data_IF_994353853855
#
_entry.id   IF_994353853855
#
_cell.length_a   1.000
_cell.length_b   1.000
_cell.length_c   1.000
_cell.angle_alpha   90.00
_cell.angle_beta   90.00
_cell.angle_gamma   90.00
#
_symmetry.space_group_name_H-M   'P 1'
#
loop_
_entity.id
_entity.type
_entity.pdbx_description
1 polymer ?
#
# COMPACT_ATOMS: atom_id res chain seq x y z
N UNK A 1 -6.56 -5.26 41.79
CA UNK A 1 -7.38 -4.73 41.43
C UNK A 1 -8.78 -6.20 40.89
N UNK A 2 -9.94 -6.00 40.95
CA UNK A 2 -10.85 -7.06 40.89
C UNK A 2 -10.25 -7.78 39.07
N UNK A 3 -10.53 -9.43 39.49
CA UNK A 3 -10.31 -10.29 38.41
C UNK A 3 -12.13 -10.52 37.52
N UNK A 4 -12.63 -9.62 38.29
CA UNK A 4 -14.40 -10.20 37.71
C UNK A 4 -14.55 -9.22 36.20
N UNK A 5 -14.93 -10.29 35.12
CA UNK A 5 -14.87 -9.20 33.99
C UNK A 5 -16.44 -9.16 33.62
N UNK A 6 -16.65 -8.45 33.15
CA UNK A 6 -18.12 -7.71 33.27
C UNK A 6 -18.62 -7.57 31.87
N UNK A 7 -17.70 -7.43 31.01
CA UNK A 7 -17.87 -7.04 29.39
C UNK A 7 -16.78 -7.72 28.56
N UNK A 8 -17.74 -8.21 27.57
CA UNK A 8 -16.75 -9.44 26.56
C UNK A 8 -17.67 -8.50 25.23
N UNK A 9 -16.43 -8.25 24.14
CA UNK A 9 -17.17 -8.21 23.27
C UNK A 9 -15.75 -8.07 22.19
N UNK A 10 -16.03 -9.10 20.92
CA UNK A 10 -15.46 -9.20 19.57
C UNK A 10 -14.14 -10.29 20.36
N UNK A 11 -14.52 -11.04 22.03
CA UNK A 11 -13.71 -12.11 22.78
C UNK A 11 -12.80 -11.47 23.56
N UNK A 12 -12.63 -9.91 23.58
CA UNK A 12 -12.02 -9.19 24.34
C UNK A 12 -12.98 -9.00 25.32
N UNK A 13 -11.91 -9.02 26.80
CA UNK A 13 -12.87 -9.00 28.39
C UNK A 13 -12.49 -7.46 29.15
N UNK A 14 -13.49 -7.14 29.18
CA UNK A 14 -13.44 -5.75 29.84
C UNK A 14 -13.75 -6.01 31.50
N UNK A 15 -12.88 -5.72 32.40
CA UNK A 15 -12.75 -5.88 33.79
C UNK A 15 -13.22 -4.60 34.45
N UNK A 16 -13.80 -5.02 35.38
CA UNK A 16 -14.15 -4.09 36.80
C UNK A 16 -12.80 -3.93 37.49
N UNK A 17 -12.86 -2.11 37.78
CA UNK A 17 -11.91 -1.30 38.69
C UNK A 17 -10.47 -1.45 37.20
N UNK A 18 -10.52 -1.47 36.69
CA UNK A 18 -9.06 -1.77 35.92
C UNK A 18 -8.96 -0.26 34.82
N UNK A 19 -7.86 0.24 34.83
CA UNK A 19 -6.86 0.58 33.95
C UNK A 19 -6.61 0.75 32.14
N UNK A 20 -6.78 1.20 31.69
CA UNK A 20 -6.09 0.14 30.33
C UNK A 20 -5.57 1.63 29.27
N UNK A 21 -4.72 1.32 28.94
CA UNK A 21 -3.49 2.23 28.64
C UNK A 21 -3.26 2.40 27.12
N UNK A 22 -3.56 2.72 26.20
CA UNK A 22 -3.37 2.87 24.97
C UNK A 22 -1.78 2.86 24.87
N UNK A 23 -1.16 1.84 23.68
CA UNK A 23 0.19 1.90 23.57
C UNK A 23 0.54 1.59 22.02
N UNK A 24 1.53 2.36 21.35
CA UNK A 24 1.84 2.43 19.83
C UNK A 24 2.55 0.70 19.44
N UNK A 25 2.50 0.39 18.52
CA UNK A 25 3.10 -0.90 18.24
C UNK A 25 3.87 -1.07 16.86
N UNK A 26 5.03 -1.20 16.28
CA UNK A 26 5.61 -1.42 14.93
C UNK A 26 5.51 -2.44 14.27
N UNK A 27 5.95 -3.22 15.55
CA UNK A 27 6.23 -4.92 15.04
C UNK A 27 4.79 -5.84 15.10
N UNK A 28 3.69 -5.51 15.68
CA UNK A 28 2.31 -6.49 14.96
C UNK A 28 2.63 -7.71 16.22
N UNK A 29 3.56 -8.01 17.17
CA UNK A 29 3.48 -9.62 18.08
C UNK A 29 3.02 -8.92 19.39
N UNK A 30 1.48 -9.51 20.08
CA UNK A 30 1.29 -9.85 21.35
C UNK A 30 1.57 -10.90 21.73
N UNK A 31 1.44 -11.60 23.14
CA UNK A 31 1.51 -13.02 23.41
C UNK A 31 1.24 -12.94 24.74
N UNK A 32 1.01 -14.05 25.87
CA UNK A 32 -0.52 -14.36 26.33
C UNK A 32 -0.68 -13.89 27.95
N UNK A 33 -0.10 -12.83 28.27
CA UNK A 33 -0.80 -11.86 29.22
C UNK A 33 -0.83 -10.22 30.05
N UNK A 34 -0.41 -9.41 28.99
CA UNK A 34 -0.77 -8.39 29.24
C UNK A 34 -2.09 -7.24 28.60
N UNK A 35 -2.54 -8.07 27.38
CA UNK A 35 -2.46 -9.84 26.99
C UNK A 35 -3.69 -10.70 27.91
N UNK A 36 -3.46 -9.57 29.26
CA UNK A 36 -4.83 -10.16 29.99
C UNK A 36 -5.58 -8.86 30.61
N UNK A 37 -5.21 -8.32 31.42
CA UNK A 37 -6.00 -6.91 31.87
C UNK A 37 -5.73 -5.17 32.50
N UNK A 38 -5.20 -4.22 30.92
CA UNK A 38 -4.77 -3.06 31.04
C UNK A 38 -4.17 -2.04 29.93
N UNK A 39 -4.13 -2.80 28.69
CA UNK A 39 -3.70 -2.11 27.67
C UNK A 39 -4.14 -2.42 26.14
N UNK A 40 -4.08 -1.40 25.53
CA UNK A 40 -5.03 -1.53 23.82
C UNK A 40 -4.40 -0.75 22.85
N UNK A 41 -3.97 -1.22 21.84
CA UNK A 41 -2.85 -1.05 20.72
C UNK A 41 -3.61 -0.38 19.86
N UNK A 42 -3.34 1.15 18.60
CA UNK A 42 -3.53 1.25 18.06
C UNK A 42 -2.52 0.77 16.80
N UNK A 43 -3.47 0.97 15.05
CA UNK A 43 -2.48 0.48 14.13
C UNK A 43 -1.64 1.19 13.84
N UNK A 44 -1.06 2.66 13.98
CA UNK A 44 -0.09 2.82 13.11
C UNK A 44 0.62 4.50 14.36
N UNK A 45 1.32 4.83 14.46
CA UNK A 45 2.04 5.64 14.81
C UNK A 45 2.12 7.35 14.34
N UNK A 46 1.73 8.24 14.84
CA UNK A 46 1.71 9.51 14.64
C UNK A 46 0.05 10.51 14.27
N UNK A 47 -0.81 10.06 14.78
CA UNK A 47 -2.34 10.19 14.64
C UNK A 47 -3.42 9.88 15.45
N UNK A 48 -3.77 10.57 16.43
CA UNK A 48 -5.02 10.63 17.26
C UNK A 48 -5.73 9.84 16.32
N UNK A 49 -6.53 9.26 16.47
CA UNK A 49 -8.41 8.72 15.33
C UNK A 49 -9.32 9.16 16.15
N UNK A 50 -10.15 9.74 15.58
CA UNK A 50 -11.47 9.86 15.81
C UNK A 50 -12.35 8.23 15.45
N UNK A 51 -12.92 7.96 16.65
CA UNK A 51 -13.62 6.46 16.95
C UNK A 51 -15.21 7.02 17.32
N UNK A 52 -15.57 5.99 16.17
CA UNK A 52 -17.33 6.36 15.72
C UNK A 52 -18.11 5.11 16.27
N UNK A 53 -19.41 5.20 16.30
CA UNK A 53 -20.11 3.80 16.03
C UNK A 53 -20.29 3.26 14.64
N UNK A 54 -19.83 1.92 14.25
CA UNK A 54 -20.39 1.63 13.24
C UNK A 54 -21.97 1.45 13.01
N UNK A 55 -22.09 2.15 11.10
CA UNK A 55 -23.73 2.16 10.54
C UNK A 55 -23.63 1.28 9.94
N UNK A 56 -24.74 0.41 10.57
CA UNK A 56 -25.10 -0.89 9.44
C UNK A 56 -25.90 -0.29 8.57
N UNK A 57 -25.68 -0.41 6.85
CA UNK A 57 -26.49 0.39 6.73
C UNK A 57 -27.65 -0.50 5.77
N UNK A 58 -27.79 -1.90 5.89
CA UNK A 58 -28.61 -3.15 5.35
C UNK A 58 -30.19 -2.83 5.77
N UNK A 59 -29.68 -2.60 7.65
CA UNK A 59 -30.65 -1.95 8.58
C UNK A 59 -30.75 -0.75 8.82
N UNK A 60 -30.29 0.27 8.35
CA UNK A 60 -30.19 1.60 8.40
C UNK A 60 -30.93 2.01 10.31
N UNK A 61 -29.44 1.30 10.88
CA UNK A 61 -29.23 1.18 12.37
C UNK A 61 -27.43 1.40 12.87
N UNK A 62 -27.21 2.13 14.23
CA UNK A 62 -26.01 1.62 14.44
C UNK A 62 -25.72 0.69 14.97
N UNK A 63 -24.75 -0.30 14.47
CA UNK A 63 -24.12 -1.84 15.07
C UNK A 63 -23.15 -1.09 16.79
N UNK A 64 -24.29 -1.20 17.86
CA UNK A 64 -23.57 -0.93 19.11
C UNK A 64 -23.55 -2.22 20.05
N UNK A 65 -24.22 -3.43 19.86
CA UNK A 65 -24.60 -4.80 20.62
C UNK A 65 -25.33 -4.64 21.45
N UNK A 66 -26.04 -3.13 21.75
CA UNK A 66 -27.03 -3.21 22.99
C UNK A 66 -28.37 -3.88 22.22
N UNK A 67 -28.98 -4.75 21.34
CA UNK A 67 -29.94 -4.87 21.10
C UNK A 67 -29.77 -6.10 20.39
N UNK A 68 -30.41 -7.35 20.46
CA UNK A 68 -30.58 -8.73 20.54
C UNK A 68 -30.49 -9.23 18.85
N UNK A 69 -31.01 -8.07 17.62
CA UNK A 69 -30.48 -8.63 16.54
C UNK A 69 -28.89 -7.65 15.86
N UNK A 70 -28.16 -7.43 16.56
CA UNK A 70 -27.06 -6.81 16.28
C UNK A 70 -26.54 -7.84 15.23
N UNK A 71 -25.72 -7.48 13.98
CA UNK A 71 -24.91 -8.17 13.27
C UNK A 71 -23.51 -8.83 14.34
N UNK A 72 -23.40 -8.14 15.07
CA UNK A 72 -22.10 -9.00 16.55
C UNK A 72 -22.82 -9.97 16.93
N UNK A 73 -23.84 -10.38 16.84
CA UNK A 73 -23.91 -11.53 17.24
C UNK A 73 -25.03 -12.82 16.06
N UNK A 74 -24.75 -12.56 15.13
CA UNK A 74 -25.44 -12.93 13.97
C UNK A 74 -24.90 -15.41 14.19
N UNK A 75 -23.76 -15.13 15.19
CA UNK A 75 -23.47 -16.47 14.73
C UNK A 75 -24.07 -17.03 16.55
N UNK A 76 -24.50 -16.37 16.98
CA UNK A 76 -24.88 -17.05 18.40
C UNK A 76 -26.48 -17.54 18.78
N UNK A 77 -26.62 -18.22 19.51
CA UNK A 77 -28.29 -18.91 19.65
C UNK A 77 -28.98 -17.42 20.56
N UNK A 78 -30.18 -17.61 20.48
CA UNK A 78 -30.98 -16.72 21.40
C UNK A 78 -31.01 -16.17 22.55
N UNK A 79 -31.10 -17.32 23.60
CA UNK A 79 -30.68 -17.56 25.27
C UNK A 79 -29.40 -16.43 25.04
N UNK A 80 -28.50 -16.74 24.35
CA UNK A 80 -26.97 -16.02 24.71
C UNK A 80 -27.32 -14.67 23.99
N UNK A 81 -27.87 -14.33 22.91
CA UNK A 81 -27.87 -12.79 22.57
C UNK A 81 -28.96 -12.28 23.79
N UNK A 82 -30.19 -12.45 24.23
CA UNK A 82 -30.59 -12.02 24.88
C UNK A 82 -29.53 -11.57 26.87
N UNK A 83 -28.64 -12.93 26.89
CA UNK A 83 -28.14 -12.65 27.96
C UNK A 83 -26.91 -11.57 27.86
N UNK A 84 -26.16 -11.97 26.61
CA UNK A 84 -25.33 -10.37 26.68
C UNK A 84 -25.40 -9.19 26.29
N UNK A 85 -26.90 -8.88 26.00
CA UNK A 85 -27.36 -7.64 26.13
C UNK A 85 -27.92 -7.38 27.06
N UNK A 86 -28.89 -8.02 28.04
CA UNK A 86 -28.50 -7.55 29.46
C UNK A 86 -27.58 -7.23 29.91
N UNK A 87 -26.36 -8.18 30.36
CA UNK A 87 -25.17 -7.73 30.60
C UNK A 87 -24.54 -6.45 30.03
N UNK A 88 -24.59 -6.28 28.88
CA UNK A 88 -24.11 -5.12 28.69
C UNK A 88 -24.97 -3.49 29.05
N UNK A 89 -26.20 -4.20 29.33
CA UNK A 89 -27.59 -2.85 29.41
C UNK A 89 -26.66 -1.95 31.19
N UNK A 90 -26.92 -3.35 31.78
CA UNK A 90 -26.91 -3.87 33.16
C UNK A 90 -25.46 -3.10 33.55
N UNK A 91 -24.35 -3.15 32.72
CA UNK A 91 -22.70 -3.07 33.59
C UNK A 91 -22.24 -1.67 32.07
N UNK A 92 -22.83 -1.39 31.57
CA UNK A 92 -22.32 -0.23 30.20
C UNK A 92 -23.54 0.72 30.38
N UNK A 93 -24.77 0.49 29.78
CA UNK A 93 -25.39 1.09 29.34
C UNK A 93 -26.05 1.92 30.28
N UNK A 94 -27.29 1.25 30.79
CA UNK A 94 -28.06 1.87 32.38
C UNK A 94 -27.31 2.92 32.87
N UNK A 95 -25.95 2.45 33.76
CA UNK A 95 -25.20 3.71 34.17
C UNK A 95 -24.34 4.75 33.75
N UNK A 96 -24.55 5.03 32.37
CA UNK A 96 -24.58 5.49 31.32
C UNK A 96 -25.38 6.64 31.16
N UNK A 97 -26.62 5.97 30.57
CA UNK A 97 -27.94 6.86 31.35
C UNK A 97 -28.33 7.74 32.45
N UNK A 98 -27.91 6.89 33.13
CA UNK A 98 -28.37 7.39 34.47
C UNK A 98 -27.23 8.98 34.45
N UNK A 99 -26.16 9.02 34.38
CA UNK A 99 -25.25 9.47 34.84
C UNK A 99 -25.27 10.93 34.30
N UNK A 100 -25.94 10.19 32.46
CA UNK A 100 -26.04 11.68 31.60
C UNK A 100 -27.42 12.13 31.57
N UNK A 101 -28.43 11.35 32.27
CA UNK A 101 -30.04 11.77 32.34
C UNK A 101 -30.25 11.64 30.59
N UNK A 102 -29.79 10.78 29.99
CA UNK A 102 -30.81 9.95 28.38
C UNK A 102 -31.63 8.85 28.93
N UNK A 103 -32.00 9.39 27.79
CA UNK A 103 -32.77 8.00 28.57
C UNK A 103 -32.81 6.89 27.28
N UNK A 104 -33.65 5.81 26.76
CA UNK A 104 -32.96 4.63 26.65
C UNK A 104 -32.29 4.83 25.47
N UNK A 105 -30.90 4.49 25.53
CA UNK A 105 -29.87 4.57 24.85
C UNK A 105 -29.83 3.09 24.22
N UNK A 106 -30.31 2.89 22.63
CA UNK A 106 -30.27 2.28 22.06
C UNK A 106 -29.52 2.02 20.21
N UNK A 107 -29.77 1.47 19.53
CA UNK A 107 -29.33 1.53 18.04
C UNK A 107 -29.99 2.10 17.34
N UNK A 108 -31.27 3.31 18.34
CA UNK A 108 -32.23 3.73 17.00
C UNK A 108 -31.98 5.38 17.68
N UNK A 109 -30.89 5.42 18.28
CA UNK A 109 -30.49 7.14 18.86
C UNK A 109 -29.53 7.53 18.02
N UNK A 110 -29.72 7.71 16.62
CA UNK A 110 -29.17 8.15 15.79
C UNK A 110 -28.38 9.17 15.59
N UNK A 111 -29.12 10.58 15.91
CA UNK A 111 -28.50 11.52 16.24
C UNK A 111 -27.13 11.73 17.60
N UNK A 112 -27.57 10.73 18.12
CA UNK A 112 -26.63 10.35 19.59
C UNK A 112 -25.45 10.03 19.24
N UNK A 113 -26.05 9.18 18.25
CA UNK A 113 -24.65 7.81 17.24
C UNK A 113 -24.00 8.94 16.32
N UNK A 114 -24.57 10.33 15.59
CA UNK A 114 -24.20 10.44 15.06
C UNK A 114 -22.78 11.54 15.53
N UNK A 115 -23.33 12.53 16.87
CA UNK A 115 -22.25 12.91 17.15
C UNK A 115 -21.41 12.61 18.08
N UNK A 116 -21.48 11.14 18.80
CA UNK A 116 -20.74 10.46 19.60
C UNK A 116 -19.54 10.26 19.01
N UNK A 117 -18.35 10.91 19.73
CA UNK A 117 -17.33 10.48 18.94
C UNK A 117 -16.03 10.68 20.27
N UNK A 118 -14.99 10.02 20.12
CA UNK A 118 -13.82 10.20 21.26
C UNK A 118 -12.38 10.08 20.10
N UNK A 119 -11.62 10.11 20.69
CA UNK A 119 -10.22 10.03 20.56
C UNK A 119 -9.14 9.21 21.11
N UNK A 120 -9.05 8.14 20.58
CA UNK A 120 -8.18 7.01 20.72
C UNK A 120 -6.29 7.50 19.85
N UNK A 121 -5.17 7.80 20.99
CA UNK A 121 -4.21 8.08 21.06
C UNK A 121 -3.16 7.24 21.59
N UNK A 122 -1.74 7.04 21.31
CA UNK A 122 -0.70 6.58 22.19
C UNK A 122 -0.73 7.23 23.54
N UNK A 123 -0.90 6.58 24.32
CA UNK A 123 -0.63 6.74 25.89
C UNK A 123 -2.05 7.55 26.60
N UNK A 124 -3.22 7.35 25.95
CA UNK A 124 -4.57 7.50 26.52
C UNK A 124 -4.85 6.32 27.18
N UNK A 125 -5.66 6.54 28.26
CA UNK A 125 -5.72 5.51 29.62
C UNK A 125 -7.33 6.09 29.40
N UNK A 126 -7.95 4.70 29.90
CA UNK A 126 -9.76 4.39 29.75
C UNK A 126 -9.52 3.83 31.50
N UNK A 127 -10.15 4.39 32.13
CA UNK A 127 -10.74 4.06 33.31
C UNK A 127 -12.64 3.36 33.63
N UNK A 128 -12.38 2.17 33.82
CA UNK A 128 -13.80 1.35 33.90
C UNK A 128 -14.91 1.66 34.89
N UNK A 129 -14.32 2.47 35.70
CA UNK A 129 -14.96 3.28 36.90
C UNK A 129 -16.20 4.76 36.46
N UNK A 130 -15.05 5.19 35.38
CA UNK A 130 -15.92 5.82 34.62
C UNK A 130 -16.48 5.94 33.42
N UNK A 131 -18.12 6.10 33.47
CA UNK A 131 -18.75 5.71 32.43
C UNK A 131 -18.70 5.90 31.11
N UNK A 132 -17.86 7.20 31.16
CA UNK A 132 -17.30 7.77 29.55
C UNK A 132 -16.50 6.75 29.14
N UNK A 133 -15.41 6.79 29.70
CA UNK A 133 -14.26 5.66 29.66
C UNK A 133 -14.42 4.35 29.20
N UNK A 134 -15.91 3.77 29.78
CA UNK A 134 -16.27 2.70 29.23
C UNK A 134 -16.72 2.06 28.64
N UNK A 135 -17.57 3.17 28.24
CA UNK A 135 -18.12 3.64 26.80
C UNK A 135 -17.26 3.44 25.48
N UNK A 136 -16.82 4.73 25.76
CA UNK A 136 -15.63 5.08 24.59
C UNK A 136 -14.26 3.09 24.43
N UNK A 137 -14.61 2.80 25.43
CA UNK A 137 -13.34 1.60 25.54
C UNK A 137 -14.09 0.28 24.75
N UNK A 138 -15.44 0.30 25.21
CA UNK A 138 -16.48 -0.64 24.84
C UNK A 138 -16.44 -0.05 23.04
N UNK A 139 -16.38 0.49 22.59
CA UNK A 139 -16.78 1.39 21.44
C UNK A 139 -15.90 1.13 20.50
N UNK A 140 -14.54 1.05 20.96
CA UNK A 140 -13.25 1.36 20.65
C UNK A 140 -13.09 -0.07 19.96
N UNK A 141 -13.38 -0.93 21.00
CA UNK A 141 -13.39 -2.77 20.75
C UNK A 141 -13.91 -3.03 19.88
N UNK A 142 -15.39 -2.64 19.94
CA UNK A 142 -16.50 -3.15 19.13
C UNK A 142 -15.58 -3.11 17.88
N UNK A 143 -15.62 -1.62 17.54
CA UNK A 143 -14.89 -0.95 16.01
C UNK A 143 -13.50 -2.15 15.43
N UNK A 144 -13.44 -2.49 16.48
CA UNK A 144 -11.47 -2.93 15.76
C UNK A 144 -10.50 -1.74 16.26
N UNK A 145 -10.74 -0.80 16.54
CA UNK A 145 -9.96 0.71 16.57
C UNK A 145 -8.78 0.23 17.82
N UNK A 146 -9.16 -0.51 18.68
CA UNK A 146 -8.31 -1.24 19.52
C UNK A 146 -7.73 -2.58 19.37
N UNK A 147 -6.47 -3.29 18.51
CA UNK A 147 -6.51 -5.04 18.37
C UNK A 147 -5.29 -5.75 19.43
N UNK A 148 -6.39 -6.96 19.53
CA UNK A 148 -5.44 -7.68 19.75
C UNK A 148 -5.20 -8.65 18.65
N UNK A 149 -4.42 -9.70 18.67
CA UNK A 149 -3.41 -10.30 17.67
C UNK A 149 -4.36 -11.45 17.00
N UNK A 150 -5.16 -11.58 17.47
CA UNK A 150 -6.11 -13.05 17.45
C UNK A 150 -6.60 -12.72 16.44
N UNK A 151 -7.93 -11.57 16.41
CA UNK A 151 -8.33 -11.47 15.56
C UNK A 151 -7.83 -10.90 13.97
N UNK A 152 -7.49 -11.44 13.26
CA UNK A 152 -7.10 -11.19 12.08
C UNK A 152 -8.29 -11.16 10.82
N UNK A 153 -8.18 -9.86 10.48
CA UNK A 153 -9.37 -9.14 9.93
C UNK A 153 -8.96 -7.68 9.38
N UNK A 154 -7.99 -7.60 8.76
CA UNK A 154 -7.71 -6.09 8.52
C UNK A 154 -7.44 -6.06 6.91
N UNK A 155 -8.55 -5.60 6.32
CA UNK A 155 -8.43 -5.43 4.27
C UNK A 155 -6.97 -5.48 3.71
N UNK A 156 -6.42 -4.23 4.43
CA UNK A 156 -4.67 -3.87 3.88
C UNK A 156 -3.70 -5.87 3.59
N UNK A 157 -4.17 -6.65 5.43
CA UNK A 157 -3.25 -7.92 5.58
C UNK A 157 -4.03 -8.87 4.75
N UNK A 158 -5.16 -8.80 4.46
CA UNK A 158 -6.49 -10.20 3.57
C UNK A 158 -5.91 -9.96 2.19
N UNK A 159 -5.37 -8.95 1.50
CA UNK A 159 -5.21 -8.28 0.33
C UNK A 159 -3.53 -7.95 0.11
N UNK A 160 -3.06 -8.66 1.27
CA UNK A 160 -1.55 -8.68 0.95
C UNK A 160 -1.10 -10.51 0.51
N UNK A 161 -1.11 -10.29 -0.62
CA UNK A 161 -0.64 -11.17 -1.40
C UNK A 161 0.53 -12.44 -0.71
N UNK A 162 1.53 -11.66 -0.07
CA UNK A 162 2.68 -12.36 0.14
C UNK A 162 3.12 -11.83 1.97
N UNK A 163 2.88 -12.83 3.21
CA UNK A 163 3.03 -12.45 4.41
C UNK A 163 5.00 -12.88 4.56
N UNK A 164 5.48 -12.28 5.30
CA UNK A 164 6.86 -12.43 5.50
C UNK A 164 6.79 -11.99 7.17
N UNK A 165 7.67 -13.52 7.65
CA UNK A 165 7.47 -13.43 9.63
C UNK A 165 9.00 -12.99 9.79
N UNK A 166 8.95 -12.32 10.98
CA UNK A 166 10.09 -11.66 11.48
C UNK A 166 11.25 -12.45 11.19
N UNK A 167 11.15 -13.96 11.72
CA UNK A 167 12.46 -14.85 12.01
C UNK A 167 13.14 -14.98 9.96
N UNK A 168 12.33 -14.63 9.17
CA UNK A 168 12.67 -14.50 7.82
C UNK A 168 13.26 -13.31 7.33
N UNK A 169 13.16 -12.66 7.87
CA UNK A 169 13.77 -10.99 7.82
C UNK A 169 15.28 -10.82 8.65
N UNK A 170 16.19 -11.00 7.75
CA UNK A 170 18.11 -11.16 8.12
C UNK A 170 18.14 -9.26 8.75
N UNK A 171 17.32 -9.06 7.61
CA UNK A 171 18.00 -7.26 7.69
C UNK A 171 16.47 -6.25 7.38
N UNK A 172 16.66 -5.63 8.34
CA UNK A 172 16.10 -4.43 7.46
C UNK A 172 16.46 -2.38 8.17
N UNK A 173 15.78 -1.98 7.11
CA UNK A 173 16.53 -0.78 7.31
C UNK A 173 14.72 0.54 7.63
N UNK A 174 15.40 1.86 7.73
CA UNK A 174 14.13 2.83 7.34
C UNK A 174 13.01 2.67 6.42
N UNK A 175 13.39 1.96 5.32
CA UNK A 175 12.58 1.28 4.61
C UNK A 175 11.87 -0.40 4.14
N UNK A 176 12.33 -1.01 5.42
CA UNK A 176 11.56 -2.38 5.27
C UNK A 176 12.77 -3.14 5.25
N UNK A 177 12.48 -4.98 4.98
CA UNK A 177 13.69 -5.42 4.89
C UNK A 177 14.40 -4.97 3.68
N UNK A 178 15.76 -5.88 3.81
CA UNK A 178 17.00 -5.99 2.52
C UNK A 178 16.08 -7.07 1.35
N UNK A 179 16.90 -6.24 0.14
CA UNK A 179 16.67 -6.68 -0.82
C UNK A 179 17.16 -8.52 -1.46
N UNK A 180 18.11 -9.06 -0.29
CA UNK A 180 18.01 -10.40 -0.59
C UNK A 180 16.79 -11.21 -0.04
N UNK A 181 16.19 -10.51 1.41
CA UNK A 181 14.89 -10.99 2.33
C UNK A 181 14.12 -11.06 0.82
N UNK A 182 13.62 -9.93 0.22
CA UNK A 182 12.60 -9.46 -1.04
C UNK A 182 12.49 -10.61 -1.65
N UNK A 183 13.61 -11.11 -2.54
CA UNK A 183 13.99 -11.84 -3.05
C UNK A 183 13.73 -13.68 -2.69
N UNK A 184 14.46 -13.96 -1.87
CA UNK A 184 13.73 -15.16 -0.68
C UNK A 184 12.24 -15.72 -0.98
N UNK A 185 11.46 -13.92 -0.50
CA UNK A 185 10.09 -14.21 -0.27
C UNK A 185 9.47 -14.22 -1.63
N UNK A 186 10.01 -13.53 -3.19
CA UNK A 186 9.40 -14.07 -4.24
C UNK A 186 9.62 -15.78 -4.88
N UNK A 187 10.90 -15.70 -4.59
CA UNK A 187 11.45 -17.79 -4.80
C UNK A 187 10.36 -18.40 -4.11
N UNK A 188 9.76 -17.97 -2.76
CA UNK A 188 9.53 -18.98 -1.45
C UNK A 188 7.80 -19.19 -2.15
N UNK A 189 7.16 -17.27 -2.58
CA UNK A 189 6.31 -17.50 -3.34
C UNK A 189 5.62 -18.34 -4.64
N UNK A 190 6.75 -18.07 -5.39
CA UNK A 190 6.73 -18.64 -6.59
C UNK A 190 7.09 -20.12 -6.76
N UNK A 191 7.31 -20.70 -5.60
CA UNK A 191 7.60 -22.45 -5.26
C UNK A 191 6.55 -22.68 -4.93
N UNK A 192 5.61 -21.88 -4.11
CA UNK A 192 4.18 -22.42 -3.51
C UNK A 192 3.19 -22.32 -4.81
N UNK A 193 3.19 -21.44 -5.51
CA UNK A 193 2.57 -20.91 -6.93
C UNK A 193 3.03 -22.43 -7.62
N UNK A 194 3.45 -22.89 -8.05
CA UNK A 194 4.20 -24.04 -9.00
C UNK A 194 3.68 -25.40 -8.13
N UNK A 195 3.86 -25.73 -6.91
CA UNK A 195 3.56 -26.83 -6.09
C UNK A 195 1.83 -26.33 -6.26
N UNK A 196 1.02 -25.72 -6.06
CA UNK A 196 -0.11 -25.83 -6.73
C UNK A 196 -0.71 -25.85 -7.94
N UNK A 197 0.24 -25.46 -8.84
CA UNK A 197 0.21 -25.97 -10.65
C UNK A 197 -0.85 -24.58 -10.98
N UNK A 198 -0.24 -23.42 -10.52
CA UNK A 198 -0.57 -21.84 -10.65
C UNK A 198 0.29 -21.02 -11.24
N UNK A 199 -0.45 -20.58 -12.56
CA UNK A 199 0.59 -19.78 -12.69
C UNK A 199 0.73 -18.42 -11.98
N UNK A 200 2.02 -17.22 -11.60
CA UNK A 200 2.16 -16.40 -11.01
C UNK A 200 2.57 -15.16 -11.56
N UNK A 201 2.18 -14.06 -11.10
CA UNK A 201 2.70 -12.81 -11.31
C UNK A 201 3.22 -11.83 -9.82
N UNK A 202 4.37 -11.81 -9.92
CA UNK A 202 5.14 -11.16 -8.75
C UNK A 202 5.04 -9.72 -8.78
N UNK A 203 4.99 -8.93 -8.47
CA UNK A 203 5.68 -7.23 -8.60
C UNK A 203 6.64 -7.41 -7.19
N UNK A 204 7.69 -7.18 -7.05
CA UNK A 204 8.91 -6.96 -6.74
C UNK A 204 9.27 -5.87 -6.27
N UNK A 205 9.16 -4.81 -5.51
CA UNK A 205 9.97 -3.84 -5.35
C UNK A 205 11.19 -3.38 -4.48
N UNK A 206 12.16 -3.35 -4.96
CA UNK A 206 13.38 -3.14 -3.91
C UNK A 206 13.44 -1.99 -2.79
N UNK A 207 13.93 -1.94 -1.85
CA UNK A 207 14.07 -1.23 -0.64
C UNK A 207 15.01 -0.56 -0.33
N UNK A 208 16.60 -1.32 -0.57
CA UNK A 208 18.16 -0.92 -0.13
C UNK A 208 18.30 -0.40 -0.54
N UNK A 209 18.44 0.59 -1.80
CA UNK A 209 18.86 1.36 -2.42
C UNK A 209 17.83 3.23 -2.15
N UNK A 210 17.94 3.50 -0.92
CA UNK A 210 17.46 4.41 -0.33
C UNK A 210 18.24 4.95 1.13
N UNK A 211 18.30 6.22 0.98
CA UNK A 211 18.87 6.81 2.22
C UNK A 211 18.34 6.34 4.02
N UNK A 212 19.30 5.49 4.90
CA UNK A 212 20.82 6.06 4.80
C UNK A 212 21.95 4.94 3.93
N UNK A 213 21.64 4.54 2.78
CA UNK A 213 21.84 3.33 2.02
C UNK A 213 22.57 2.24 2.85
N UNK A 214 21.88 1.35 3.94
CA UNK A 214 22.58 0.76 4.69
C UNK A 214 21.68 -0.70 4.21
N UNK A 215 22.43 -2.15 4.37
CA UNK A 215 22.25 -3.31 3.93
C UNK A 215 22.93 -4.13 4.56
N UNK A 216 23.03 -5.57 4.77
CA UNK A 216 23.81 -6.87 5.22
C UNK A 216 25.45 -6.68 4.88
N UNK A 217 26.01 -6.51 6.14
CA UNK A 217 27.39 -6.41 5.86
C UNK A 217 27.89 -7.83 5.31
N UNK A 218 29.17 -7.31 4.72
CA UNK A 218 29.96 -8.51 4.22
C UNK A 218 29.38 -9.10 2.86
N UNK A 219 28.67 -8.26 1.97
CA UNK A 219 28.02 -8.79 1.11
C UNK A 219 28.75 -8.23 -0.38
N UNK A 220 29.17 -6.89 -0.23
CA UNK A 220 29.92 -6.56 -1.24
C UNK A 220 31.07 -5.73 -0.25
N UNK A 221 32.23 -5.09 -1.69
CA UNK A 221 33.35 -4.60 -0.74
C UNK A 221 33.56 -3.20 -0.75
N UNK A 222 32.50 -1.93 -1.21
CA UNK A 222 31.84 -0.77 -0.56
C UNK A 222 31.53 -0.35 0.81
N UNK A 223 31.80 0.35 1.47
CA UNK A 223 31.14 1.21 2.92
C UNK A 223 30.03 1.45 2.18
N UNK A 224 29.06 1.36 3.49
CA UNK A 224 27.39 1.18 3.72
C UNK A 224 27.64 2.88 3.97
N UNK A 225 26.18 3.65 3.61
CA UNK A 225 26.14 4.80 4.02
C UNK A 225 26.06 5.82 2.85
N UNK A 226 26.79 5.18 1.22
CA UNK A 226 26.87 6.01 -0.15
C UNK A 226 25.75 5.12 -0.80
N UNK A 227 25.85 5.81 -2.10
CA UNK A 227 24.73 5.41 -3.12
C UNK A 227 24.58 4.43 -3.85
N UNK A 228 26.21 4.25 -4.15
CA UNK A 228 26.84 3.33 -5.18
C UNK A 228 27.30 2.25 -4.46
N UNK A 229 27.34 2.17 -3.40
CA UNK A 229 27.53 0.76 -2.76
C UNK A 229 26.13 0.23 -2.61
N UNK A 230 24.94 0.94 -2.18
CA UNK A 230 23.59 0.04 -1.91
C UNK A 230 23.09 -0.28 -4.02
N UNK A 231 23.31 0.77 -4.79
CA UNK A 231 23.32 0.24 -6.18
C UNK A 231 24.06 -1.10 -6.05
N UNK A 232 25.27 -1.33 -6.10
CA UNK A 232 26.30 -2.54 -5.98
C UNK A 232 25.75 -3.55 -4.75
N UNK A 233 25.02 -3.31 -4.18
CA UNK A 233 24.27 -4.01 -3.13
C UNK A 233 23.22 -4.94 -3.95
N UNK A 234 22.43 -3.92 -4.76
CA UNK A 234 21.01 -4.15 -5.31
C UNK A 234 21.57 -4.99 -6.41
N UNK A 235 22.43 -4.64 -7.62
CA UNK A 235 22.90 -5.61 -7.86
C UNK A 235 23.59 -6.90 -7.71
N UNK A 236 24.22 -7.23 -6.83
CA UNK A 236 24.60 -8.23 -6.22
C UNK A 236 23.26 -8.94 -5.86
N UNK A 237 22.31 -8.59 -4.68
CA UNK A 237 21.18 -9.63 -4.53
C UNK A 237 20.29 -9.90 -5.52
N UNK A 238 20.19 -9.18 -6.87
CA UNK A 238 19.47 -9.51 -8.11
C UNK A 238 20.43 -10.26 -8.35
N UNK A 239 21.95 -10.55 -8.48
CA UNK A 239 22.16 -11.57 -9.04
C UNK A 239 22.26 -12.81 -7.94
N UNK A 240 22.08 -12.95 -6.95
CA UNK A 240 21.74 -13.96 -6.45
C UNK A 240 20.42 -14.32 -6.26
N UNK A 241 19.89 -13.75 -6.65
CA UNK A 241 18.47 -14.18 -6.94
C UNK A 241 17.88 -14.95 -8.27
N UNK A 242 18.43 -14.30 -9.34
CA UNK A 242 18.33 -14.93 -10.96
C UNK A 242 19.28 -16.25 -10.54
N UNK A 243 20.01 -16.11 -9.95
CA UNK A 243 21.47 -17.82 -9.65
C UNK A 243 20.13 -18.68 -9.18
N UNK A 244 19.66 -18.56 -7.71
CA UNK A 244 18.95 -19.05 -7.27
C UNK A 244 17.73 -19.52 -8.34
N UNK A 245 16.95 -18.58 -8.61
CA UNK A 245 15.53 -18.66 -9.05
C UNK A 245 16.19 -19.86 -10.63
N UNK A 246 17.23 -19.67 -11.39
CA UNK A 246 17.91 -21.44 -12.00
C UNK A 246 17.67 -22.26 -11.59
N UNK A 247 17.73 -22.72 -10.10
CA UNK A 247 18.23 -23.88 -9.51
C UNK A 247 16.33 -24.58 -9.99
N UNK A 248 15.17 -23.63 -9.84
CA UNK A 248 14.10 -23.81 -9.74
C UNK A 248 13.11 -24.37 -10.48
N UNK A 249 12.28 -25.36 -10.74
CA UNK A 249 11.68 -25.84 -11.93
C UNK A 249 10.95 -25.15 -12.77
N UNK A 250 10.31 -23.79 -11.61
CA UNK A 250 9.33 -23.17 -12.83
C UNK A 250 10.64 -21.87 -13.37
N UNK A 251 11.53 -22.29 -13.73
CA UNK A 251 12.57 -20.75 -14.22
C UNK A 251 12.13 -21.22 -15.58
N UNK A 252 12.10 -22.12 -15.73
CA UNK A 252 12.12 -22.91 -17.63
C UNK A 252 11.02 -21.76 -18.27
N UNK A 253 10.10 -21.41 -17.86
CA UNK A 253 8.64 -20.80 -17.97
C UNK A 253 8.45 -19.49 -17.02
N UNK A 254 9.41 -18.91 -16.90
CA UNK A 254 9.37 -17.48 -16.29
C UNK A 254 9.99 -16.51 -16.60
N UNK A 255 9.35 -15.38 -17.15
CA UNK A 255 9.84 -14.40 -17.57
C UNK A 255 10.00 -13.25 -16.47
N UNK A 256 11.17 -12.94 -16.29
CA UNK A 256 11.61 -11.92 -15.83
C UNK A 256 11.85 -10.57 -16.35
N UNK A 257 10.92 -9.24 -16.03
CA UNK A 257 10.77 -7.87 -16.37
C UNK A 257 11.42 -7.61 -15.35
N UNK A 258 12.88 -7.06 -15.31
CA UNK A 258 13.92 -5.87 -14.71
C UNK A 258 13.62 -4.34 -15.01
N UNK A 259 13.17 -3.54 -14.07
CA UNK A 259 13.31 -2.11 -15.08
C UNK A 259 13.21 -0.91 -13.29
N UNK A 260 14.30 -0.22 -13.62
CA UNK A 260 14.08 0.95 -12.38
C UNK A 260 12.69 2.01 -12.92
N UNK A 261 12.35 2.11 -10.97
CA UNK A 261 10.80 2.88 -10.78
C UNK A 261 11.00 4.65 -11.66
N UNK A 262 12.36 4.86 -11.32
CA UNK A 262 12.77 6.16 -11.10
C UNK A 262 14.82 6.51 -11.27
N UNK A 263 15.16 7.72 -11.82
CA UNK A 263 15.71 7.59 -11.77
C UNK A 263 16.39 9.05 -10.18
N UNK A 264 17.76 8.74 -9.33
CA UNK A 264 17.46 9.54 -8.22
C UNK A 264 17.69 11.22 -8.16
N UNK A 265 17.96 11.60 -9.33
CA UNK A 265 17.47 13.12 -9.48
C UNK A 265 16.72 13.47 -10.13
N UNK A 266 15.70 12.94 -10.79
CA UNK A 266 14.40 13.40 -11.10
C UNK A 266 12.95 14.34 -10.31
N UNK A 267 13.30 14.03 -8.79
CA UNK A 267 12.87 14.72 -7.76
C UNK A 267 13.08 16.31 -7.57
N UNK A 268 12.08 16.97 -7.35
CA UNK A 268 12.67 18.07 -6.53
C UNK A 268 13.21 19.79 -7.50
N UNK A 269 13.50 19.28 -8.51
CA UNK A 269 13.88 20.43 -9.87
C UNK A 269 12.77 20.53 -10.33
N UNK A 270 12.69 22.30 -11.27
CA UNK A 270 11.43 22.96 -11.68
C UNK A 270 11.95 22.38 -13.04
N UNK A 271 13.08 21.97 -13.14
CA UNK A 271 13.41 21.81 -15.17
C UNK A 271 13.62 19.78 -15.05
N UNK A 272 13.17 19.68 -16.37
CA UNK A 272 13.19 18.47 -16.73
C UNK A 272 15.22 18.32 -17.41
N UNK A 273 15.06 17.24 -16.56
CA UNK A 273 16.92 17.22 -17.32
C UNK A 273 16.71 15.58 -17.78
N UNK A 274 16.23 15.43 -19.04
CA UNK A 274 15.79 14.03 -19.94
C UNK A 274 16.81 13.09 -19.73
N UNK A 275 18.60 13.36 -19.81
CA UNK A 275 18.90 12.51 -19.37
C UNK A 275 19.34 11.86 -17.63
N UNK A 276 18.48 12.68 -16.89
CA UNK A 276 18.21 11.79 -15.86
C UNK A 276 16.85 11.60 -15.44
N UNK A 277 16.65 10.46 -16.47
CA UNK A 277 14.95 10.26 -16.54
C UNK A 277 15.39 8.61 -17.31
N UNK A 278 16.61 8.37 -18.22
CA UNK A 278 16.98 7.11 -18.74
C UNK A 278 16.85 6.10 -17.35
N UNK A 279 16.14 5.06 -17.91
CA UNK A 279 16.30 3.91 -16.96
C UNK A 279 16.58 3.04 -17.48
N UNK A 280 16.97 1.86 -16.87
CA UNK A 280 17.43 0.22 -17.55
C UNK A 280 15.78 -0.64 -17.20
N UNK A 281 15.82 -1.58 -18.60
CA UNK A 281 14.75 -1.89 -18.79
C UNK A 281 15.10 -3.14 -19.35
N UNK A 282 15.25 -4.05 -18.82
CA UNK A 282 15.54 -5.93 -19.13
C UNK A 282 14.26 -6.92 -18.95
N UNK A 283 14.34 -7.14 -20.07
CA UNK A 283 13.47 -8.56 -20.33
C UNK A 283 13.88 -9.78 -20.41
N UNK A 284 14.45 -10.64 -19.87
CA UNK A 284 15.34 -11.22 -19.19
C UNK A 284 14.44 -13.04 -19.08
N UNK A 285 15.57 -13.89 -19.34
CA UNK A 285 14.63 -15.35 -19.63
C UNK A 285 13.21 -15.49 -20.60
N UNK A 286 13.11 -14.58 -21.89
CA UNK A 286 12.62 -15.28 -22.90
C UNK A 286 13.34 -15.99 -24.00
N UNK A 287 12.33 -16.76 -24.42
CA UNK A 287 12.54 -17.84 -25.23
C UNK A 287 12.98 -17.43 -26.76
N UNK A 288 13.85 -16.17 -26.95
CA UNK A 288 14.39 -14.94 -27.78
C UNK A 288 15.73 -15.04 -27.74
N UNK A 289 16.34 -14.10 -29.09
CA UNK A 289 17.33 -14.09 -29.63
C UNK A 289 18.26 -12.72 -28.65
N UNK A 290 18.64 -13.00 -27.84
CA UNK A 290 19.64 -11.56 -27.19
C UNK A 290 19.48 -10.37 -28.16
N UNK A 291 18.53 -9.59 -27.63
CA UNK A 291 18.85 -8.10 -28.59
C UNK A 291 18.74 -6.70 -27.54
N UNK A 292 19.47 -6.35 -28.33
CA UNK A 292 19.74 -4.67 -27.89
C UNK A 292 18.20 -3.84 -28.39
N UNK A 293 17.47 -3.17 -27.70
CA UNK A 293 16.25 -2.28 -28.71
C UNK A 293 16.86 -1.00 -28.49
N UNK A 294 17.66 -0.36 -29.56
CA UNK A 294 17.96 1.26 -29.32
C UNK A 294 16.62 2.18 -29.74
N UNK A 295 15.86 2.14 -29.06
CA UNK A 295 14.45 2.69 -29.43
C UNK A 295 13.45 3.58 -28.43
N UNK A 296 13.16 4.61 -28.89
CA UNK A 296 13.09 5.71 -27.75
C UNK A 296 11.23 5.03 -27.34
N UNK A 297 11.58 4.70 -25.77
CA UNK A 297 10.44 3.67 -24.95
C UNK A 297 10.47 4.44 -23.88
N UNK A 298 9.09 4.49 -23.57
CA UNK A 298 8.63 4.52 -21.84
C UNK A 298 8.48 3.64 -20.87
N UNK A 299 8.45 3.97 -19.63
CA UNK A 299 8.27 2.53 -18.86
C UNK A 299 6.98 1.90 -18.84
N UNK A 300 5.83 2.59 -19.60
CA UNK A 300 4.67 2.57 -20.01
C UNK A 300 4.56 1.22 -20.89
N UNK A 301 5.74 1.19 -21.55
CA UNK A 301 5.51 0.33 -22.78
C UNK A 301 5.88 -0.75 -23.04
N UNK A 302 6.17 -1.18 -21.91
CA UNK A 302 7.47 -2.30 -21.47
C UNK A 302 6.23 -3.06 -21.14
N UNK A 303 5.31 -3.19 -20.45
CA UNK A 303 3.97 -4.66 -20.42
C UNK A 303 3.50 -4.56 -22.25
N UNK A 304 3.20 -3.76 -22.83
CA UNK A 304 2.69 -4.61 -23.82
C UNK A 304 3.83 -5.09 -24.89
N UNK A 305 5.00 -4.92 -24.91
CA UNK A 305 5.89 -5.35 -25.32
C UNK A 305 6.35 -6.15 -25.32
N UNK A 306 5.72 -6.84 -23.61
CA UNK A 306 6.31 -7.95 -23.25
C UNK A 306 5.18 -9.16 -24.03
N UNK A 307 3.98 -8.80 -23.74
CA UNK A 307 2.81 -9.09 -24.35
C UNK A 307 2.84 -9.96 -26.01
N UNK A 308 3.38 -8.75 -26.20
CA UNK A 308 3.59 -8.61 -28.13
C UNK A 308 5.11 -10.48 -27.87
N UNK A 309 5.70 -9.98 -27.30
CA UNK A 309 6.95 -11.04 -27.29
C UNK A 309 6.51 -12.76 -26.75
N UNK A 310 5.21 -12.38 -25.98
CA UNK A 310 4.60 -13.76 -25.60
C UNK A 310 3.41 -14.19 -26.39
N UNK A 311 3.29 -13.44 -27.55
CA UNK A 311 2.43 -13.76 -28.73
C UNK A 311 1.19 -13.41 -27.90
N UNK A 312 1.04 -12.87 -27.48
CA UNK A 312 -0.82 -13.00 -26.32
C UNK A 312 -1.80 -11.89 -27.01
N UNK A 313 -2.31 -11.79 -26.90
CA UNK A 313 -4.15 -11.09 -27.65
C UNK A 313 -4.62 -10.61 -26.12
N UNK A 314 -4.74 -9.00 -26.28
CA UNK A 314 -4.95 -8.41 -25.10
C UNK A 314 -6.06 -7.47 -25.63
N UNK A 315 -7.07 -7.02 -24.83
CA UNK A 315 -7.28 -5.74 -25.28
C UNK A 315 -7.11 -4.04 -24.08
N UNK A 316 -6.51 -3.49 -24.19
CA UNK A 316 -5.85 -2.62 -23.05
C UNK A 316 -6.35 -0.96 -23.48
N UNK A 317 -7.06 0.02 -22.32
CA UNK A 317 -7.55 0.73 -22.28
C UNK A 317 -6.04 1.67 -22.04
N UNK A 318 -5.22 1.14 -21.49
CA UNK A 318 -3.81 2.26 -21.42
C UNK A 318 -2.98 2.43 -22.21
N UNK A 319 -1.85 3.90 -22.27
CA UNK A 319 -1.52 4.26 -23.61
C UNK A 319 -0.23 3.41 -23.92
N UNK A 320 0.24 2.52 -22.90
CA UNK A 320 1.48 1.60 -23.04
C UNK A 320 1.19 1.18 -24.73
N UNK A 321 2.40 1.25 -25.57
CA UNK A 321 2.48 0.48 -26.80
C UNK A 321 3.90 -0.61 -26.92
N UNK A 322 3.37 -1.86 -27.51
CA UNK A 322 4.23 -2.63 -27.96
C UNK A 322 5.24 -2.15 -29.17
N UNK A 323 6.98 -1.81 -28.84
CA UNK A 323 7.52 -1.63 -29.46
C UNK A 323 7.98 -2.13 -30.43
N UNK A 324 8.00 -3.27 -30.51
CA UNK A 324 8.07 -3.88 -31.81
C UNK A 324 6.87 -3.78 -32.98
N UNK A 325 5.89 -3.09 -32.25
CA UNK A 325 4.84 -2.75 -33.53
C UNK A 325 4.39 -1.47 -33.91
N UNK A 326 5.47 -0.13 -33.08
CA UNK A 326 5.25 0.98 -32.92
C UNK A 326 6.25 1.10 -34.57
N UNK A 327 5.88 2.26 -35.28
CA UNK A 327 6.09 2.47 -36.26
C UNK A 327 7.42 3.53 -35.99
N UNK A 328 8.63 3.47 -37.10
CA UNK A 328 9.46 4.54 -37.04
C UNK A 328 9.25 6.21 -36.89
N UNK A 329 9.33 7.11 -36.19
CA UNK A 329 8.88 7.99 -36.05
C UNK A 329 7.49 7.69 -34.76
N UNK A 330 6.79 7.05 -34.63
CA UNK A 330 6.32 7.13 -33.33
C UNK A 330 6.35 6.70 -32.46
N UNK A 331 7.59 6.75 -31.88
CA UNK A 331 8.23 6.66 -30.37
C UNK A 331 7.88 7.97 -29.50
N UNK A 332 8.05 7.59 -28.46
CA UNK A 332 7.89 7.84 -27.82
C UNK A 332 8.13 8.26 -26.01
N UNK A 333 8.41 9.12 -25.38
CA UNK A 333 8.94 9.24 -23.97
C UNK A 333 7.77 10.01 -23.12
N UNK A 334 7.34 9.39 -22.60
CA UNK A 334 6.88 10.42 -20.99
C UNK A 334 7.67 10.80 -19.97
N UNK A 335 7.91 12.06 -19.52
CA UNK A 335 8.61 12.50 -18.65
C UNK A 335 7.44 13.36 -17.63
N UNK A 336 7.87 13.82 -16.48
CA UNK A 336 7.46 14.46 -15.25
C UNK A 336 8.10 14.38 -14.15
N UNK A 337 7.75 15.65 -13.61
CA UNK A 337 8.10 15.60 -11.78
C UNK A 337 6.95 15.98 -11.51
N UNK A 338 6.79 16.70 -10.39
CA UNK A 338 5.73 17.32 -9.39
C UNK A 338 4.92 18.20 -10.19
N UNK A 339 5.56 19.18 -11.06
CA UNK A 339 4.75 20.41 -11.25
C UNK A 339 5.05 20.75 -13.52
N UNK A 340 5.79 19.85 -13.71
CA UNK A 340 6.01 19.94 -15.33
C UNK A 340 5.74 18.23 -15.79
N UNK A 341 5.35 18.26 -16.92
CA UNK A 341 5.22 17.22 -17.99
C UNK A 341 5.23 17.22 -18.76
N UNK A 342 5.75 16.06 -19.44
CA UNK A 342 5.97 16.81 -21.24
C UNK A 342 6.63 14.80 -22.10
N UNK A 343 6.54 15.58 -23.09
CA UNK A 343 6.57 14.69 -24.41
C UNK A 343 7.69 14.52 -24.85
N UNK A 344 8.81 13.40 -25.03
CA UNK A 344 9.37 13.58 -25.70
C UNK A 344 9.41 12.70 -27.03
N UNK A 345 9.61 13.05 -28.28
CA UNK A 345 9.17 12.23 -29.31
C UNK A 345 9.81 13.13 -31.36
N UNK A 346 10.61 12.40 -31.84
CA UNK A 346 11.31 12.93 -32.62
C UNK A 346 12.83 14.08 -32.36
N UNK A 347 13.04 13.93 -31.24
CA UNK A 347 13.87 14.97 -30.51
C UNK A 347 13.46 15.92 -30.45
N UNK A 348 12.18 16.01 -30.31
CA UNK A 348 11.45 17.46 -29.79
C UNK A 348 11.07 17.01 -28.19
N UNK A 349 11.41 17.73 -26.99
CA UNK A 349 10.49 18.11 -25.85
C UNK A 349 9.43 18.93 -25.41
N UNK A 350 8.49 18.42 -25.95
CA UNK A 350 7.59 19.23 -25.12
C UNK A 350 7.03 19.68 -24.00
N UNK A 351 7.00 20.29 -23.39
CA UNK A 351 6.98 20.48 -21.54
C UNK A 351 5.60 21.15 -21.70
N UNK A 352 5.16 21.06 -20.31
CA UNK A 352 3.87 21.59 -20.33
C UNK A 352 3.65 21.83 -18.69
N UNK A 353 3.24 23.04 -17.83
CA UNK A 353 3.48 23.20 -16.45
C UNK A 353 1.60 23.77 -15.88
N UNK A 354 1.84 23.53 -14.68
CA UNK A 354 0.75 24.05 -13.82
C UNK A 354 0.36 25.49 -14.34
N UNK A 355 0.99 26.48 -14.96
CA UNK A 355 0.74 27.57 -15.37
C UNK A 355 0.41 27.47 -16.81
N UNK A 356 -0.23 26.43 -17.28
CA UNK A 356 -0.30 26.24 -18.69
C UNK A 356 0.66 26.69 -19.69
N UNK A 357 2.03 27.08 -19.41
CA UNK A 357 2.90 27.25 -19.95
C UNK A 357 3.15 26.00 -21.30
N UNK A 358 3.64 26.65 -22.44
CA UNK A 358 4.21 25.34 -23.04
C UNK A 358 5.12 25.95 -23.44
N UNK A 359 6.49 24.88 -23.43
CA UNK A 359 7.36 25.50 -24.00
C UNK A 359 7.82 23.72 -24.90
N UNK A 360 8.68 24.09 -26.16
CA UNK A 360 9.20 23.05 -26.69
C UNK A 360 10.82 23.55 -27.00
N UNK A 361 11.74 22.38 -26.82
CA UNK A 361 12.91 21.85 -26.64
C UNK A 361 13.36 21.27 -28.18
N UNK A 362 14.70 21.36 -29.01
CA UNK A 362 15.68 20.59 -29.65
C UNK A 362 15.76 19.38 -28.78
N UNK A 363 16.33 18.45 -28.34
CA UNK A 363 17.28 17.19 -27.87
C UNK A 363 18.25 17.26 -28.53
N UNK A 364 19.50 17.29 -28.27
CA UNK A 364 20.53 16.90 -28.92
C UNK A 364 21.62 16.65 -28.38
N UNK A 365 22.85 15.73 -28.71
CA UNK A 365 24.15 15.27 -27.95
C UNK A 365 23.64 14.00 -27.31
N UNK A 366 24.37 13.32 -26.64
CA UNK A 366 24.56 13.04 -25.57
C UNK A 366 24.56 12.71 -24.31
N UNK A 367 24.16 14.03 -24.02
CA UNK A 367 23.72 14.58 -22.65
C UNK A 367 22.53 14.99 -22.56
N UNK A 368 21.57 15.05 -23.43
CA UNK A 368 20.23 15.06 -24.04
C UNK A 368 19.84 16.78 -23.78
N UNK A 369 20.77 17.54 -24.17
CA UNK A 369 21.00 18.98 -24.22
C UNK A 369 19.89 19.49 -24.18
N UNK A 370 19.23 20.70 -23.76
CA UNK A 370 17.97 21.16 -24.28
C UNK A 370 18.19 23.14 -25.29
N UNK A 371 17.41 22.78 -26.35
CA UNK A 371 17.60 24.40 -26.86
C UNK A 371 16.05 24.94 -26.87
N UNK A 372 15.73 25.98 -26.46
CA UNK A 372 14.21 26.42 -26.78
C UNK A 372 13.93 26.76 -28.22
N UNK A 373 12.66 26.14 -28.87
CA UNK A 373 12.47 26.19 -29.76
C UNK A 373 11.82 27.52 -30.46
N UNK A 374 12.18 28.31 -30.88
CA UNK A 374 11.59 29.42 -31.27
C UNK A 374 9.92 29.60 -32.39
N UNK A 375 10.02 28.43 -32.62
CA UNK A 375 8.27 28.03 -33.94
C UNK A 375 8.20 27.10 -32.91
N UNK A 376 7.11 26.39 -32.34
CA UNK A 376 6.42 25.67 -31.88
C UNK A 376 5.95 24.71 -32.55
N UNK A 377 6.13 23.41 -32.92
CA UNK A 377 5.14 22.05 -33.49
C UNK A 377 3.66 22.64 -32.68
N UNK A 378 2.82 22.65 -33.36
CA UNK A 378 1.40 22.78 -32.70
C UNK A 378 0.70 21.46 -32.56
N UNK A 379 0.88 20.47 -33.84
CA UNK A 379 0.66 19.14 -33.53
C UNK A 379 1.55 18.44 -32.67
N UNK A 380 2.95 18.25 -32.02
CA UNK A 380 2.98 18.18 -30.69
C UNK A 380 2.33 18.30 -29.53
N UNK A 381 2.24 19.68 -29.38
CA UNK A 381 1.42 20.67 -28.40
C UNK A 381 0.10 19.88 -28.13
N UNK A 382 -0.47 20.03 -29.63
CA UNK A 382 -1.96 19.25 -28.67
C UNK A 382 -1.81 17.71 -28.55
N UNK A 383 -0.92 17.34 -29.44
CA UNK A 383 -0.57 15.47 -28.91
C UNK A 383 -0.29 15.39 -27.32
N UNK A 384 0.54 16.22 -26.97
CA UNK A 384 1.07 16.27 -25.90
C UNK A 384 0.11 16.85 -24.33
N UNK A 385 -0.81 17.45 -24.54
CA UNK A 385 -1.96 18.02 -23.69
C UNK A 385 -3.08 16.49 -23.90
N UNK A 386 -2.95 16.28 -24.87
CA UNK A 386 -4.07 15.37 -24.81
C UNK A 386 -3.69 14.07 -24.56
N UNK A 387 -2.65 13.76 -24.46
CA UNK A 387 -2.18 12.02 -23.44
C UNK A 387 -2.33 12.60 -21.88
N UNK A 388 -1.82 14.14 -21.36
CA UNK A 388 -2.42 14.27 -20.28
C UNK A 388 -3.53 14.23 -19.47
N UNK A 389 -4.28 15.28 -20.65
CA UNK A 389 -5.61 15.84 -20.14
C UNK A 389 -6.61 14.41 -20.42
N UNK A 390 -6.71 13.68 -21.41
CA UNK A 390 -7.47 12.26 -21.23
C UNK A 390 -7.07 11.03 -20.11
N UNK A 391 -6.09 10.95 -19.93
CA UNK A 391 -5.83 10.57 -18.68
C UNK A 391 -6.26 11.04 -17.32
N UNK A 392 -5.77 12.02 -16.98
CA UNK A 392 -6.83 13.04 -16.06
C UNK A 392 -8.27 12.75 -16.16
N UNK A 393 -8.58 12.91 -17.25
CA UNK A 393 -10.49 12.79 -17.27
C UNK A 393 -10.67 11.04 -16.93
N UNK A 394 -10.35 10.33 -18.07
CA UNK A 394 -10.28 8.97 -17.78
C UNK A 394 -10.02 7.94 -16.36
N UNK A 395 -9.05 9.26 -15.71
CA UNK A 395 -8.97 8.66 -13.93
C UNK A 395 -9.94 9.03 -13.04
N UNK A 396 -10.64 10.52 -13.17
CA UNK A 396 -11.47 11.29 -12.46
C UNK A 396 -12.85 10.79 -12.87
N UNK A 397 -13.34 10.37 -13.90
CA UNK A 397 -14.49 9.84 -14.16
C UNK A 397 -14.72 7.97 -14.07
N UNK A 398 -13.55 7.13 -13.93
CA UNK A 398 -13.57 6.02 -13.30
C UNK A 398 -14.00 5.64 -14.53
N UNK A 399 -13.27 5.92 -15.80
CA UNK A 399 -13.08 5.01 -17.53
C UNK A 399 -11.42 4.47 -17.60
N UNK A 400 -10.88 4.23 -16.28
CA UNK A 400 -9.77 3.60 -16.66
C UNK A 400 -10.04 2.07 -15.12
N UNK A 401 -10.88 1.86 -14.71
CA UNK A 401 -11.31 1.09 -13.78
C UNK A 401 -11.44 -0.28 -14.61
N UNK A 402 -10.66 -1.25 -13.92
CA UNK A 402 -11.13 -2.47 -14.87
C UNK A 402 -12.78 -2.93 -14.61
N UNK A 403 -13.25 -3.23 -15.56
CA UNK A 403 -14.82 -3.39 -15.97
C UNK A 403 -15.24 -5.14 -15.34
#
# INVERSE_FOLDING_TARGET
MSDKVIIEVNGLKIKENSLYKVVDKPDLNAVDGLREHGSTKVPLEFMGNSVQCRYDVANRVFDTGFYTQSPCYSNMDRELREQRVRTLREKLVDPYELVHGIGKLDNKNEEFWLEYEYTVFEGKIFNTEDVNDLLALYIAMLGFELTPKELNGDPRFRNAQFCIEDKEVNFENAWGICDEDLYKQSIKYADKSTKENKPFFQFVMTTSNHKPYTFPNGKIDLPQGDRDAAVKYTDYALGQFIATAKTKPWFKNTVFLIVADHCASSAGKWEINIAKHHIPAIIYNLNHTPEKIDRLTSQIDLMPTLFGYLNWNYNTSLYGKDINQTKPGEERAFLGNYRTLGLLKNNIFTQIDDRKRVKQFNVTGADQSLSEVKSKNNNLVTETISYYQTASERFKNGKMKQK
#
